data_IF_042472068392
#
_entry.id   IF_042472068392
#
_cell.length_a   1.000
_cell.length_b   1.000
_cell.length_c   1.000
_cell.angle_alpha   90.00
_cell.angle_beta   90.00
_cell.angle_gamma   90.00
#
_symmetry.space_group_name_H-M   'P 1'
#
loop_
_entity.id
_entity.type
_entity.pdbx_description
1 polymer ?
#
# COMPACT_ATOMS: atom_id res chain seq x y z
N UNK A 1 21.17 -46.16 33.97
CA UNK A 1 21.99 -45.23 35.19
C UNK A 1 20.94 -44.17 35.23
N UNK A 2 21.17 -43.86 37.12
CA UNK A 2 19.62 -43.50 37.92
C UNK A 2 20.07 -42.13 37.89
N UNK A 3 19.69 -40.95 38.25
CA UNK A 3 19.48 -39.88 39.04
C UNK A 3 18.24 -39.45 39.64
N UNK A 4 18.52 -39.61 41.59
CA UNK A 4 17.35 -39.45 42.40
C UNK A 4 17.79 -38.13 42.84
N UNK A 5 16.43 -38.17 43.97
CA UNK A 5 15.99 -36.69 45.00
C UNK A 5 15.57 -35.64 44.11
N UNK A 6 14.15 -35.44 45.19
CA UNK A 6 13.80 -35.22 46.24
C UNK A 6 14.05 -33.74 46.53
N UNK A 7 12.83 -32.55 46.84
CA UNK A 7 11.74 -32.63 47.90
C UNK A 7 10.74 -32.02 47.06
N UNK A 8 9.74 -31.69 47.55
CA UNK A 8 9.05 -31.77 49.17
C UNK A 8 7.37 -31.27 49.06
N UNK A 9 7.65 -31.76 50.57
CA UNK A 9 5.78 -32.00 50.94
C UNK A 9 5.26 -31.11 51.86
N UNK A 10 3.95 -31.45 51.01
CA UNK A 10 2.65 -30.95 51.55
C UNK A 10 2.42 -29.95 52.71
N UNK A 11 1.47 -28.74 52.35
CA UNK A 11 0.20 -28.19 53.73
C UNK A 11 -1.07 -28.14 52.83
N UNK A 12 -1.90 -28.99 53.56
CA UNK A 12 -3.13 -28.69 53.15
C UNK A 12 -4.08 -27.40 53.80
N UNK A 13 -5.44 -27.14 53.49
CA UNK A 13 -6.12 -26.75 54.66
C UNK A 13 -7.15 -25.16 54.30
N UNK A 14 -7.86 -24.90 54.74
CA UNK A 14 -9.21 -25.29 54.30
C UNK A 14 -10.08 -24.11 54.38
N UNK A 15 -10.82 -23.67 53.86
CA UNK A 15 -12.37 -23.26 53.50
C UNK A 15 -12.75 -21.88 54.02
N UNK A 16 -13.46 -21.46 53.27
CA UNK A 16 -14.05 -19.95 53.70
C UNK A 16 -15.65 -19.48 52.86
N UNK A 17 -16.85 -20.03 52.66
CA UNK A 17 -18.34 -19.43 51.98
C UNK A 17 -18.76 -18.23 52.69
N UNK A 18 -18.71 -17.33 52.09
CA UNK A 18 -19.35 -16.42 52.19
C UNK A 18 -20.16 -15.14 51.19
N UNK A 19 -21.17 -15.78 50.49
CA UNK A 19 -22.36 -14.51 50.26
C UNK A 19 -21.71 -13.07 50.34
N UNK A 20 -22.11 -12.66 49.15
CA UNK A 20 -23.05 -11.42 49.04
C UNK A 20 -23.40 -10.76 47.19
N UNK A 21 -24.01 -10.89 46.72
CA UNK A 21 -24.36 -10.20 45.20
C UNK A 21 -24.96 -8.84 45.01
N UNK A 22 -24.24 -8.14 44.36
CA UNK A 22 -24.52 -6.98 43.82
C UNK A 22 -24.57 -6.42 42.97
N UNK A 23 -25.40 -6.32 41.91
CA UNK A 23 -25.34 -5.90 40.72
C UNK A 23 -25.09 -4.58 41.06
N UNK A 24 -24.26 -3.45 40.08
CA UNK A 24 -25.15 -2.57 39.49
C UNK A 24 -23.58 -1.81 38.24
N UNK A 25 -24.16 -1.61 37.35
CA UNK A 25 -24.01 -0.33 36.33
C UNK A 25 -22.44 -0.84 35.74
N UNK A 26 -22.82 -0.93 34.49
CA UNK A 26 -21.35 -1.17 33.46
C UNK A 26 -21.56 0.15 32.94
N UNK A 27 -21.03 1.37 33.12
CA UNK A 27 -20.54 2.46 32.77
C UNK A 27 -19.97 2.57 31.08
N UNK A 28 -20.32 2.07 30.16
CA UNK A 28 -20.67 2.38 28.67
C UNK A 28 -20.10 3.67 28.61
N UNK A 29 -18.64 4.13 28.85
CA UNK A 29 -18.50 5.57 28.38
C UNK A 29 -18.10 5.04 26.76
N UNK A 30 -19.25 5.17 25.77
CA UNK A 30 -18.53 4.81 24.46
C UNK A 30 -17.98 6.19 24.22
N UNK A 31 -17.10 6.14 24.06
CA UNK A 31 -16.40 7.31 23.66
C UNK A 31 -16.77 7.97 22.20
N UNK A 32 -17.22 9.15 21.90
CA UNK A 32 -17.26 9.90 20.73
C UNK A 32 -15.99 10.30 20.04
N UNK A 33 -15.49 8.90 19.55
CA UNK A 33 -14.03 8.88 18.89
C UNK A 33 -14.36 8.35 17.38
N UNK A 34 -14.19 9.84 16.16
CA UNK A 34 -14.32 10.02 15.13
C UNK A 34 -14.01 8.85 14.07
N UNK A 35 -15.56 8.49 13.48
CA UNK A 35 -15.26 7.95 11.96
C UNK A 35 -14.28 8.04 11.37
N UNK A 36 -13.40 7.32 10.98
CA UNK A 36 -12.14 8.03 10.37
C UNK A 36 -11.26 6.47 9.60
N UNK A 37 -11.40 5.52 10.08
CA UNK A 37 -10.25 4.22 9.94
C UNK A 37 -11.70 3.14 9.75
N UNK A 38 -12.76 3.35 8.75
CA UNK A 38 -13.35 2.04 8.13
C UNK A 38 -12.03 0.41 7.45
N UNK A 39 -12.30 -0.15 8.71
CA UNK A 39 -12.03 -1.81 8.08
C UNK A 39 -13.64 -2.15 8.00
N UNK A 40 -14.26 -1.47 6.09
CA UNK A 40 -15.59 -1.64 5.62
C UNK A 40 -16.15 -2.87 5.68
N UNK A 41 -16.14 -3.84 6.82
CA UNK A 41 -16.74 -5.39 6.82
C UNK A 41 -17.77 -5.91 5.84
N UNK A 42 -18.09 -6.70 5.43
CA UNK A 42 -19.31 -6.96 4.55
C UNK A 42 -20.87 -6.46 5.33
N UNK A 43 -21.45 -6.16 4.75
CA UNK A 43 -23.12 -5.46 5.35
C UNK A 43 -23.75 -5.59 4.48
N UNK A 44 -25.14 -5.83 5.25
CA UNK A 44 -26.66 -6.14 3.93
C UNK A 44 -26.74 -4.78 4.36
N UNK A 45 -27.56 -4.40 3.37
CA UNK A 45 -28.07 -3.20 3.19
C UNK A 45 -29.51 -2.97 2.02
N UNK A 46 -30.32 -2.97 2.38
CA UNK A 46 -31.99 -2.97 1.59
C UNK A 46 -31.46 -4.01 0.73
N UNK A 47 -31.38 -5.69 1.59
CA UNK A 47 -31.43 -6.84 0.49
C UNK A 47 -30.57 -7.36 -0.02
N UNK A 48 -29.00 -6.34 -0.26
CA UNK A 48 -28.06 -6.35 -0.95
C UNK A 48 -27.15 -6.99 0.06
N UNK A 49 -26.46 -7.87 0.02
CA UNK A 49 -24.69 -8.31 0.59
C UNK A 49 -23.78 -7.32 0.06
N UNK A 50 -23.25 -6.32 0.84
CA UNK A 50 -22.17 -6.19 0.20
C UNK A 50 -20.75 -6.61 0.17
N UNK A 51 -19.61 -6.82 -0.65
CA UNK A 51 -18.43 -6.99 -0.06
C UNK A 51 -17.46 -6.65 0.88
N UNK A 52 -17.04 -7.29 1.32
CA UNK A 52 -15.80 -6.20 2.74
C UNK A 52 -14.83 -5.72 1.87
N UNK A 53 -14.19 -5.07 2.56
CA UNK A 53 -13.36 -3.95 1.66
C UNK A 53 -11.72 -4.59 1.67
N UNK A 54 -11.51 -5.53 2.47
CA UNK A 54 -10.69 -7.05 2.39
C UNK A 54 -10.84 -7.90 1.47
N UNK A 55 -12.15 -8.25 0.86
CA UNK A 55 -12.56 -8.96 -0.06
C UNK A 55 -12.50 -7.93 -1.51
N UNK A 56 -12.71 -6.89 -1.55
CA UNK A 56 -12.43 -6.27 -3.04
C UNK A 56 -10.63 -6.20 -2.83
N UNK A 57 -10.15 -5.50 -2.27
CA UNK A 57 -8.23 -5.55 -1.86
C UNK A 57 -8.19 -6.60 -2.68
N UNK A 58 -8.38 -7.91 -2.28
CA UNK A 58 -8.02 -9.05 -2.63
C UNK A 58 -8.15 -9.26 -4.10
N UNK A 59 -9.41 -9.29 -4.70
CA UNK A 59 -9.46 -9.35 -5.99
C UNK A 59 -9.48 -8.31 -7.00
N UNK A 60 -8.89 -6.81 -6.42
CA UNK A 60 -8.43 -6.07 -7.37
C UNK A 60 -6.76 -6.42 -6.86
N UNK A 61 -5.98 -7.15 -6.04
CA UNK A 61 -4.68 -7.43 -6.37
C UNK A 61 -4.76 -8.68 -7.14
N UNK A 62 -5.16 -9.84 -6.99
CA UNK A 62 -5.55 -10.83 -7.94
C UNK A 62 -5.34 -10.62 -9.41
N UNK A 63 -6.64 -9.52 -10.00
CA UNK A 63 -6.72 -8.47 -11.09
C UNK A 63 -5.49 -8.21 -11.75
N UNK A 64 -4.37 -7.15 -10.66
CA UNK A 64 -3.09 -6.86 -11.23
C UNK A 64 -2.41 -7.73 -11.03
N UNK A 65 -2.00 -8.83 -10.57
CA UNK A 65 -1.14 -9.82 -10.70
C UNK A 65 -1.55 -10.74 -12.07
N UNK A 66 -2.69 -10.86 -12.51
CA UNK A 66 -3.03 -11.71 -13.33
C UNK A 66 -2.98 -10.91 -14.45
N UNK A 67 -3.31 -9.76 -14.65
CA UNK A 67 -3.01 -8.62 -15.91
C UNK A 67 -1.89 -8.77 -16.51
N UNK A 68 -1.84 -9.35 -18.20
CA UNK A 68 -0.69 -9.06 -18.65
C UNK A 68 -0.12 -7.48 -19.22
N UNK A 69 -1.53 -6.78 -19.39
CA UNK A 69 -0.87 -4.98 -19.41
C UNK A 69 -0.17 -4.98 -18.52
N UNK A 70 -0.51 -5.34 -16.63
CA UNK A 70 0.05 -4.98 -15.41
C UNK A 70 1.92 -5.10 -15.11
N UNK A 71 2.53 -6.31 -16.63
CA UNK A 71 3.84 -6.50 -16.15
C UNK A 71 4.58 -5.37 -16.04
N UNK A 72 4.42 -4.10 -16.56
CA UNK A 72 5.67 -3.40 -15.94
C UNK A 72 5.66 -2.38 -15.08
N UNK A 73 4.19 -2.54 -14.65
CA UNK A 73 3.64 -1.87 -13.25
C UNK A 73 4.15 -2.77 -12.41
N UNK A 74 4.00 -3.73 -12.58
CA UNK A 74 4.81 -4.78 -11.15
C UNK A 74 6.33 -4.79 -11.56
N UNK A 75 6.67 -4.13 -11.56
CA UNK A 75 8.34 -4.37 -12.32
C UNK A 75 8.68 -2.82 -11.67
N UNK A 76 7.85 -2.09 -11.81
CA UNK A 76 7.89 -0.59 -11.09
C UNK A 76 7.32 -1.24 -9.46
N UNK A 77 6.38 -1.67 -9.06
CA UNK A 77 6.20 -1.55 -7.87
C UNK A 77 6.90 -2.55 -7.34
N UNK A 78 7.75 -3.31 -8.23
CA UNK A 78 9.01 -4.54 -6.97
C UNK A 78 10.22 -3.58 -7.02
N UNK A 79 10.36 -2.71 -7.93
CA UNK A 79 11.76 -1.58 -8.14
C UNK A 79 11.84 -0.77 -7.36
N UNK A 80 10.57 0.12 -6.70
CA UNK A 80 10.08 0.85 -5.98
C UNK A 80 9.83 0.72 -4.67
N UNK A 81 8.88 -0.47 -4.32
CA UNK A 81 8.85 -1.18 -2.64
C UNK A 81 9.90 -2.29 -2.33
N UNK A 82 10.59 -2.54 -3.78
CA UNK A 82 11.73 -3.51 -2.94
C UNK A 82 10.90 -5.09 -2.81
N UNK A 83 11.22 -5.91 -2.44
CA UNK A 83 11.18 -7.32 -2.38
C UNK A 83 9.71 -7.64 -1.28
N UNK A 84 9.63 -6.59 -0.43
CA UNK A 84 8.41 -6.52 0.41
C UNK A 84 7.45 -6.00 -0.03
N UNK A 85 7.50 -4.84 -0.97
CA UNK A 85 6.70 -3.71 -1.24
C UNK A 85 5.15 -4.16 -1.92
N UNK A 86 4.35 -3.63 -1.50
CA UNK A 86 2.85 -4.53 -1.68
C UNK A 86 2.01 -3.10 -2.42
N UNK A 87 0.94 -3.83 -2.96
CA UNK A 87 0.04 -2.62 -3.14
C UNK A 87 -1.14 -2.67 -2.20
N UNK A 88 -1.55 -1.60 -1.09
CA UNK A 88 -2.40 -1.37 -0.46
C UNK A 88 -3.21 -0.15 -1.05
N UNK A 89 -5.01 -0.94 -1.33
CA UNK A 89 -6.29 -0.64 -1.93
C UNK A 89 -7.15 -0.19 -0.64
N UNK A 90 -7.06 1.13 -0.76
CA UNK A 90 -8.03 2.27 0.06
C UNK A 90 -9.66 2.13 -0.89
N UNK A 91 -10.57 1.61 -0.42
CA UNK A 91 -11.66 1.53 -0.96
C UNK A 91 -12.67 2.67 -0.08
N UNK A 92 -13.49 3.88 -0.79
CA UNK A 92 -13.79 4.74 -0.42
C UNK A 92 -15.51 4.82 -0.50
N UNK A 93 -15.97 4.33 -1.83
CA UNK A 93 -17.53 4.23 -1.87
C UNK A 93 -17.49 2.83 -2.88
N UNK A 94 -19.04 2.23 -2.51
CA UNK A 94 -19.32 0.67 -3.06
C UNK A 94 -20.51 0.87 -3.60
N UNK A 95 -20.98 1.01 -5.05
CA UNK A 95 -22.26 0.48 -4.89
C UNK A 95 -23.07 0.06 -5.87
N UNK A 96 -24.12 -1.02 -5.78
CA UNK A 96 -24.46 -2.34 -6.22
C UNK A 96 -25.03 -1.52 -8.03
N UNK A 97 -24.95 -2.38 -8.63
CA UNK A 97 -25.91 -1.99 -10.08
C UNK A 97 -25.70 -3.79 -10.70
N UNK A 98 -27.06 -3.53 -11.00
CA UNK A 98 -26.96 -4.71 -11.88
C UNK A 98 -26.57 -6.38 -11.88
N UNK A 99 -26.27 -6.35 -10.39
CA UNK A 99 -25.37 -7.86 -9.60
C UNK A 99 -23.90 -8.00 -9.80
N UNK A 100 -23.67 -6.33 -10.33
CA UNK A 100 -22.34 -6.31 -9.47
C UNK A 100 -22.46 -4.93 -8.75
N UNK A 101 -21.08 -4.97 -8.21
CA UNK A 101 -20.21 -3.54 -7.30
C UNK A 101 -19.66 -2.82 -8.21
N UNK A 102 -20.20 -1.15 -8.19
CA UNK A 102 -18.89 -0.44 -8.88
C UNK A 102 -18.33 0.09 -7.45
N UNK A 103 -16.90 0.34 -7.85
CA UNK A 103 -16.12 0.35 -6.63
C UNK A 103 -15.09 1.72 -7.08
N UNK A 104 -15.58 2.83 -6.02
CA UNK A 104 -14.29 3.78 -5.96
C UNK A 104 -13.20 3.50 -5.21
N UNK A 105 -11.82 3.29 -5.43
CA UNK A 105 -10.67 3.31 -4.34
C UNK A 105 -9.30 4.09 -4.71
N UNK A 106 -8.52 3.92 -3.81
CA UNK A 106 -7.36 4.56 -3.91
C UNK A 106 -6.14 3.32 -3.88
N UNK A 107 -5.24 3.60 -4.36
CA UNK A 107 -3.75 2.80 -4.60
C UNK A 107 -2.84 3.58 -3.74
N UNK A 108 -2.16 2.59 -2.48
CA UNK A 108 -0.95 3.27 -2.24
C UNK A 108 0.39 2.03 -2.58
N UNK A 109 1.73 2.26 -2.67
CA UNK A 109 2.19 1.59 -2.45
C UNK A 109 2.74 1.42 -0.86
N UNK A 110 2.50 0.58 -0.08
CA UNK A 110 3.85 -0.43 0.91
C UNK A 110 5.12 -0.21 0.73
N UNK A 111 6.00 0.43 1.26
CA UNK A 111 7.45 0.79 1.01
C UNK A 111 8.15 -0.70 1.67
N UNK A 112 8.85 -1.77 1.13
CA UNK A 112 9.47 -2.74 1.79
C UNK A 112 11.06 -2.42 2.17
N UNK A 113 11.40 -0.77 1.48
CA UNK A 113 13.12 -0.76 1.51
C UNK A 113 12.67 0.62 2.13
N UNK A 114 14.23 1.28 2.45
CA UNK A 114 13.77 2.94 2.08
C UNK A 114 13.72 3.89 0.85
N UNK A 115 12.96 4.83 0.84
CA UNK A 115 12.48 5.27 -0.42
C UNK A 115 14.00 5.70 -0.93
N UNK A 116 14.94 6.50 -0.06
CA UNK A 116 16.06 6.68 -0.73
C UNK A 116 16.73 5.64 -1.48
N UNK A 117 17.04 4.15 -0.96
CA UNK A 117 17.26 3.46 -2.00
C UNK A 117 16.34 3.03 -3.17
N UNK A 118 15.05 2.91 -3.05
CA UNK A 118 14.14 3.09 -4.13
C UNK A 118 14.11 3.63 -5.16
N UNK A 119 14.39 5.35 -4.48
CA UNK A 119 14.41 6.19 -5.74
C UNK A 119 16.69 5.97 -6.55
N UNK A 120 17.29 5.78 -5.62
CA UNK A 120 18.49 4.99 -6.10
C UNK A 120 18.59 3.77 -7.15
N UNK A 121 17.91 3.07 -7.30
CA UNK A 121 18.02 2.13 -7.85
C UNK A 121 16.53 2.46 -9.20
N UNK A 122 15.91 3.26 -9.10
CA UNK A 122 14.88 4.43 -10.12
C UNK A 122 16.01 4.55 -10.96
N UNK A 123 16.96 5.80 -10.40
CA UNK A 123 17.55 6.49 -11.40
C UNK A 123 18.76 5.60 -11.58
N UNK A 124 19.29 4.69 -11.37
CA UNK A 124 20.36 3.79 -11.94
C UNK A 124 19.32 2.97 -13.39
N UNK A 125 18.13 3.14 -13.33
CA UNK A 125 17.77 2.48 -14.83
C UNK A 125 17.18 4.05 -15.85
N UNK A 126 17.20 4.93 -15.24
CA UNK A 126 16.83 5.72 -16.12
C UNK A 126 18.22 6.73 -16.54
N UNK A 127 19.59 6.18 -16.46
CA UNK A 127 20.82 7.28 -16.49
C UNK A 127 21.31 5.41 -17.36
N UNK A 128 21.61 5.90 -19.06
CA UNK A 128 22.51 5.11 -19.35
C UNK A 128 23.61 4.31 -18.96
N UNK A 129 23.87 3.08 -19.07
CA UNK A 129 25.14 2.38 -18.20
C UNK A 129 26.62 3.32 -19.01
N UNK A 130 26.82 3.53 -19.97
CA UNK A 130 27.57 4.42 -20.07
C UNK A 130 27.92 5.58 -19.48
N UNK A 131 27.25 6.64 -19.27
CA UNK A 131 27.09 8.03 -18.34
C UNK A 131 27.06 7.17 -17.23
N UNK A 132 26.59 6.39 -16.65
CA UNK A 132 26.56 5.36 -14.96
C UNK A 132 27.82 4.95 -14.79
N UNK A 133 28.84 4.28 -15.57
CA UNK A 133 30.11 3.97 -15.28
C UNK A 133 30.68 5.37 -15.17
N UNK A 134 30.60 6.58 -16.11
CA UNK A 134 31.60 7.73 -15.84
C UNK A 134 31.25 8.45 -14.45
N UNK A 135 30.43 8.23 -13.96
CA UNK A 135 30.01 8.74 -12.78
C UNK A 135 31.33 8.37 -11.61
N UNK A 136 31.43 9.33 -10.46
CA UNK A 136 32.47 9.48 -9.48
C UNK A 136 31.77 8.34 -8.67
N UNK A 137 30.60 8.51 -8.26
CA UNK A 137 29.46 8.17 -6.82
C UNK A 137 28.74 7.34 -7.64
N UNK A 138 28.25 5.56 -7.44
CA UNK A 138 27.08 5.52 -7.37
C UNK A 138 25.82 5.67 -6.25
N UNK A 139 26.06 7.12 -6.06
CA UNK A 139 24.99 7.45 -5.18
C UNK A 139 23.67 8.32 -5.10
N UNK A 140 22.64 8.05 -4.52
CA UNK A 140 21.25 8.70 -4.92
C UNK A 140 22.01 10.31 -5.39
N UNK A 141 22.48 11.00 -4.68
CA UNK A 141 22.82 12.78 -5.19
C UNK A 141 23.59 12.74 -6.51
N UNK A 142 24.12 11.59 -6.82
CA UNK A 142 25.35 11.70 -7.86
C UNK A 142 24.35 11.45 -9.27
N UNK A 143 23.60 10.46 -8.97
CA UNK A 143 22.48 10.49 -10.16
C UNK A 143 21.40 11.06 -9.89
N UNK A 144 20.81 12.08 -8.93
CA UNK A 144 19.88 12.91 -8.79
C UNK A 144 20.80 14.37 -10.06
N UNK A 145 22.25 14.74 -9.47
CA UNK A 145 22.86 15.71 -10.39
C UNK A 145 23.42 15.17 -11.73
N UNK A 146 23.55 13.84 -12.19
CA UNK A 146 23.44 13.27 -13.31
C UNK A 146 22.26 13.74 -14.38
N UNK A 147 21.30 13.26 -13.98
CA UNK A 147 20.03 14.00 -14.20
C UNK A 147 19.57 14.55 -14.61
N UNK A 148 19.75 15.68 -13.35
CA UNK A 148 19.07 17.48 -13.39
C UNK A 148 20.19 17.61 -14.85
N UNK A 149 21.67 17.59 -14.66
CA UNK A 149 22.49 17.88 -16.05
C UNK A 149 22.02 17.29 -17.26
N UNK A 150 21.68 16.26 -17.35
CA UNK A 150 20.52 16.06 -18.60
C UNK A 150 19.78 16.94 -18.95
N UNK A 151 19.09 17.17 -17.53
CA UNK A 151 17.65 18.00 -18.48
C UNK A 151 18.15 19.53 -18.87
N UNK A 152 18.96 20.05 -17.74
CA UNK A 152 20.06 21.38 -18.31
C UNK A 152 20.35 21.52 -19.99
N UNK A 153 20.86 20.30 -20.04
CA UNK A 153 21.60 19.60 -21.62
C UNK A 153 20.67 19.73 -22.59
N UNK A 154 19.22 19.22 -21.88
CA UNK A 154 18.18 18.94 -22.56
C UNK A 154 17.40 20.22 -23.00
N UNK A 155 17.72 21.24 -22.38
CA UNK A 155 17.05 22.70 -22.20
C UNK A 155 16.65 23.35 -23.52
N UNK A 156 17.99 23.21 -23.97
CA UNK A 156 18.23 24.00 -25.42
C UNK A 156 17.87 23.58 -26.62
N UNK A 157 17.65 21.81 -26.55
CA UNK A 157 17.34 21.27 -27.79
C UNK A 157 15.44 20.98 -27.70
N UNK A 158 15.21 20.46 -26.48
CA UNK A 158 13.83 20.10 -26.08
C UNK A 158 13.47 20.30 -24.91
N UNK A 159 12.97 22.32 -24.66
CA UNK A 159 12.40 22.83 -23.45
C UNK A 159 11.53 21.78 -22.46
N UNK A 160 10.48 20.94 -23.55
CA UNK A 160 9.59 20.09 -22.84
C UNK A 160 10.04 18.93 -22.04
N UNK A 161 10.71 18.03 -22.81
CA UNK A 161 11.59 16.88 -22.15
C UNK A 161 12.36 17.46 -20.78
N UNK A 162 13.21 18.50 -20.56
CA UNK A 162 13.90 18.96 -20.15
C UNK A 162 13.06 19.42 -18.47
N UNK A 163 11.79 20.06 -19.07
CA UNK A 163 10.55 20.59 -18.35
C UNK A 163 10.01 19.12 -17.27
N UNK A 164 9.64 18.17 -18.22
CA UNK A 164 9.35 17.16 -17.74
C UNK A 164 9.95 16.13 -16.81
N UNK A 165 11.42 15.85 -17.48
CA UNK A 165 12.42 15.28 -16.24
C UNK A 165 12.40 15.95 -15.07
N UNK A 166 12.52 17.38 -15.08
CA UNK A 166 12.66 18.25 -13.46
C UNK A 166 11.60 17.90 -13.04
N UNK A 167 10.20 18.00 -13.45
CA UNK A 167 9.34 17.51 -12.78
C UNK A 167 8.84 16.06 -12.32
N UNK A 168 9.76 14.87 -12.91
CA UNK A 168 9.68 13.53 -12.42
C UNK A 168 10.50 13.54 -11.10
N UNK A 169 11.89 14.12 -11.07
CA UNK A 169 12.91 14.44 -10.52
C UNK A 169 12.08 14.49 -8.99
N UNK A 170 11.68 15.93 -8.93
CA UNK A 170 10.92 16.79 -8.23
C UNK A 170 10.15 15.58 -7.36
N UNK A 171 8.95 15.06 -8.19
CA UNK A 171 8.24 14.65 -7.77
C UNK A 171 8.35 13.31 -6.89
N UNK A 172 9.69 12.60 -7.85
CA UNK A 172 9.79 11.11 -7.20
C UNK A 172 10.51 11.48 -5.80
N UNK A 173 11.35 12.46 -5.87
CA UNK A 173 11.99 13.43 -4.56
C UNK A 173 11.34 13.63 -3.51
N UNK A 174 10.12 14.61 -3.78
CA UNK A 174 8.83 14.55 -2.48
C UNK A 174 8.25 13.29 -2.52
N UNK A 175 8.23 12.20 -3.00
CA UNK A 175 6.97 11.32 -2.61
C UNK A 175 8.10 10.22 -2.04
N UNK A 176 9.65 10.04 -2.26
CA UNK A 176 10.04 8.76 -1.73
C UNK A 176 11.39 9.30 -0.83
N UNK A 177 12.11 10.50 -1.34
CA UNK A 177 13.50 10.62 -0.15
C UNK A 177 13.37 10.29 1.66
N UNK A 178 12.00 10.32 2.04
CA UNK A 178 11.98 10.67 3.71
C UNK A 178 11.44 9.86 3.96
N UNK A 179 10.61 8.63 2.63
CA UNK A 179 9.66 7.42 2.97
C UNK A 179 10.97 6.33 3.44
N UNK A 180 10.16 5.65 4.57
CA UNK A 180 10.89 4.40 5.60
C UNK A 180 10.31 2.95 4.61
N UNK A 181 10.71 1.94 5.27
CA UNK A 181 10.51 1.10 5.30
C UNK A 181 8.81 0.86 6.10
N UNK A 182 7.87 0.21 5.66
CA UNK A 182 6.34 0.27 5.67
C UNK A 182 5.64 1.43 5.57
N UNK A 183 6.24 2.40 5.17
CA UNK A 183 5.47 4.10 5.12
C UNK A 183 4.77 3.34 3.78
N UNK A 184 3.61 4.12 3.57
CA UNK A 184 2.78 4.24 2.55
C UNK A 184 2.54 5.07 1.62
N UNK A 185 3.00 5.51 0.28
CA UNK A 185 3.16 6.12 -0.49
C UNK A 185 2.27 6.18 -1.87
N UNK A 186 0.95 7.13 -2.14
CA UNK A 186 0.04 7.46 -2.81
C UNK A 186 0.60 7.14 -4.05
N UNK A 187 -0.11 6.47 -5.10
CA UNK A 187 0.15 6.32 -6.49
C UNK A 187 -0.27 6.78 -7.32
N UNK A 188 -2.00 6.43 -6.80
CA UNK A 188 -3.00 6.53 -7.68
C UNK A 188 -4.11 7.10 -6.66
N UNK A 189 -4.89 7.95 -6.97
CA UNK A 189 -6.36 7.97 -6.74
C UNK A 189 -7.65 8.13 -7.73
N UNK A 190 -8.70 8.17 -7.17
CA UNK A 190 -10.01 7.93 -7.99
C UNK A 190 -9.88 7.03 -9.03
N UNK A 191 -9.33 5.88 -8.64
CA UNK A 191 -9.54 4.80 -9.54
C UNK A 191 -11.03 4.21 -9.33
N UNK A 192 -11.74 3.28 -10.14
CA UNK A 192 -13.10 2.52 -10.51
C UNK A 192 -12.36 1.13 -10.69
N UNK A 193 -13.42 0.52 -10.28
CA UNK A 193 -13.70 -0.83 -10.66
C UNK A 193 -15.13 -1.13 -10.45
N UNK A 194 -15.76 -2.21 -11.26
CA UNK A 194 -16.16 -3.60 -11.14
C UNK A 194 -16.11 -4.27 -10.30
N UNK A 195 -16.84 -5.08 -9.11
CA UNK A 195 -16.71 -5.89 -8.68
C UNK A 195 -17.91 -6.93 -9.02
N UNK A 196 -17.71 -8.23 -9.26
CA UNK A 196 -18.77 -8.92 -9.40
C UNK A 196 -18.28 -10.64 -9.12
N UNK A 197 -19.81 -11.02 -8.43
CA UNK A 197 -19.40 -12.20 -7.65
C UNK A 197 -18.95 -13.53 -8.71
N UNK A 198 -18.05 -14.23 -8.97
CA UNK A 198 -17.39 -15.59 -9.48
C UNK A 198 -17.23 -16.72 -8.64
N UNK A 199 -17.34 -17.64 -8.81
CA UNK A 199 -17.30 -19.15 -8.82
C UNK A 199 -16.18 -18.99 -7.87
N UNK A 200 -15.13 -18.49 -8.21
CA UNK A 200 -14.33 -18.38 -6.66
C UNK A 200 -13.82 -17.36 -5.92
N UNK A 201 -15.25 -16.96 -5.42
CA UNK A 201 -15.08 -15.37 -4.84
C UNK A 201 -15.28 -14.36 -5.82
N UNK A 202 -14.85 -13.17 -5.41
CA UNK A 202 -14.70 -11.85 -5.86
C UNK A 202 -13.70 -11.86 -7.47
N UNK A 203 -14.10 -11.15 -8.52
CA UNK A 203 -13.60 -11.22 -9.34
C UNK A 203 -13.60 -9.15 -9.99
N UNK A 204 -12.82 -8.53 -9.80
CA UNK A 204 -12.44 -7.31 -10.39
C UNK A 204 -11.75 -6.80 -11.41
N UNK A 205 -13.07 -6.05 -12.36
CA UNK A 205 -12.67 -5.36 -13.52
C UNK A 205 -12.14 -3.74 -13.55
N UNK A 206 -10.90 -3.58 -13.98
CA UNK A 206 -10.60 -2.04 -13.30
C UNK A 206 -11.22 -1.20 -14.76
N UNK A 207 -12.27 -0.19 -14.23
CA UNK A 207 -12.90 0.52 -14.87
C UNK A 207 -12.32 1.81 -15.13
N UNK A 208 -12.32 2.68 -16.67
CA UNK A 208 -11.68 3.83 -16.78
C UNK A 208 -12.22 4.63 -15.79
N UNK A 209 -11.83 5.72 -15.34
CA UNK A 209 -12.08 6.58 -14.25
C UNK A 209 -11.51 8.17 -14.80
N UNK A 210 -12.23 8.78 -15.14
CA UNK A 210 -12.33 10.19 -15.37
C UNK A 210 -11.58 10.88 -14.06
N UNK A 211 -11.38 10.56 -13.31
CA UNK A 211 -10.99 11.18 -11.70
C UNK A 211 -9.76 10.71 -11.50
N UNK A 212 -9.38 9.83 -12.02
CA UNK A 212 -7.43 9.67 -11.88
C UNK A 212 -6.54 10.31 -12.03
N UNK A 213 -5.52 10.61 -10.45
CA UNK A 213 -4.98 11.27 -10.19
C UNK A 213 -3.67 10.67 -10.33
N UNK A 214 -2.54 10.32 -10.99
CA UNK A 214 -1.37 9.68 -10.75
C UNK A 214 -0.49 10.52 -9.68
N UNK A 215 -0.27 9.95 -8.74
CA UNK A 215 0.80 10.58 -7.79
C UNK A 215 2.10 9.45 -8.21
N UNK A 216 2.99 9.96 -7.05
CA UNK A 216 4.36 9.80 -7.04
C UNK A 216 5.31 8.11 -7.94
N UNK A 217 4.67 8.39 -8.70
CA UNK A 217 5.36 7.73 -10.49
C UNK A 217 5.71 8.78 -11.47
N UNK A 218 7.00 8.36 -11.64
CA UNK A 218 7.63 8.35 -13.12
C UNK A 218 6.66 9.04 -14.31
N UNK A 219 6.78 10.35 -14.99
CA UNK A 219 5.85 10.53 -15.97
C UNK A 219 6.22 10.63 -16.94
#
# INVERSE_FOLDING_TARGET
MPYSFRDFSARSGTVGLGFLALLTAVSMLSACGKAGDGDGGATTRNGIAFPADADIATALQANFAQDPNSAKARELVKLLGGDKGQLDYKVHEVIYRQGAFETRYDVSLRMGQGGAESLQKLYATMIPKEEAAKLPEQTLAAYEKSLGDSAAALEKTNPQQAAALRATLDNLGKCYREAKANDSVAIMNGLNALISPARSGWYADKLQSPQVELRCLPL
#
